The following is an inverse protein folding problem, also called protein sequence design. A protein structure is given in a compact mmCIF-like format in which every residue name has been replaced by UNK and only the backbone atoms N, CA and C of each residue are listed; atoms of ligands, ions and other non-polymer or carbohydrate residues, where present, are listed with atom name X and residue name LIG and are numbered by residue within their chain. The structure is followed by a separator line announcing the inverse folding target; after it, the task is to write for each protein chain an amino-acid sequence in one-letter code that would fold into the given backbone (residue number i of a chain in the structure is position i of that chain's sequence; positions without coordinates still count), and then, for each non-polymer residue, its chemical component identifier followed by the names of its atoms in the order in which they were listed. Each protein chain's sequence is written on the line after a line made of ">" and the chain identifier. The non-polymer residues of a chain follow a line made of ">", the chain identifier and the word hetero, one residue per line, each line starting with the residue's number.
data_IF_454413690992
#
_entry.id   IF_454413690992
#
_cell.length_a   1.000
_cell.length_b   1.000
_cell.length_c   1.000
_cell.angle_alpha   90.00
_cell.angle_beta   90.00
_cell.angle_gamma   90.00
#
_symmetry.space_group_name_H-M   'P 1'
#
loop_
_entity.id
_entity.type
_entity.pdbx_description
1 polymer ?
#
# COMPACT_ATOMS: atom_id res chain seq x y z
N UNK A 1 2.76 6.94 -7.85
CA UNK A 1 3.72 6.14 -8.24
C UNK A 1 4.86 6.68 -8.99
N UNK A 2 6.26 5.92 -8.53
CA UNK A 2 7.38 6.37 -9.61
C UNK A 2 8.34 5.30 -9.76
N UNK A 3 8.78 5.06 -8.84
CA UNK A 3 9.73 3.57 -9.55
C UNK A 3 9.10 2.17 -9.84
N UNK A 4 7.84 2.00 -9.32
CA UNK A 4 7.48 0.42 -9.52
C UNK A 4 7.59 -0.50 -8.27
N UNK A 5 8.73 -0.36 -7.92
CA UNK A 5 9.58 -1.54 -7.10
C UNK A 5 10.01 -1.63 -5.68
N UNK A 6 8.89 -0.39 -5.29
CA UNK A 6 9.12 -0.15 -3.57
C UNK A 6 10.77 0.69 -3.54
N UNK A 7 11.90 1.05 -3.93
CA UNK A 7 12.63 1.28 -3.62
C UNK A 7 12.33 2.95 -3.52
N UNK A 8 11.61 3.73 -3.67
CA UNK A 8 11.44 5.02 -3.56
C UNK A 8 10.79 5.58 -2.65
N UNK A 9 9.48 4.55 -1.77
CA UNK A 9 8.75 4.63 -1.01
C UNK A 9 7.16 5.93 -1.84
N UNK A 10 7.54 5.87 -3.34
CA UNK A 10 6.11 7.00 -3.21
C UNK A 10 4.74 5.93 -3.94
N UNK A 11 4.75 4.63 -3.39
CA UNK A 11 3.67 3.96 -3.40
C UNK A 11 3.42 3.62 -2.54
N UNK A 12 3.60 3.64 -0.74
CA UNK A 12 3.10 3.53 0.41
C UNK A 12 1.97 3.88 0.82
N UNK A 13 0.69 3.23 0.99
CA UNK A 13 -0.14 2.83 1.60
C UNK A 13 -0.64 2.57 2.68
N UNK A 14 -0.82 3.24 3.86
CA UNK A 14 -1.40 2.76 5.13
C UNK A 14 -0.83 3.80 6.34
N UNK A 15 -0.78 3.14 7.27
CA UNK A 15 -0.56 3.95 8.70
C UNK A 15 0.23 3.26 9.37
N UNK A 16 1.45 3.83 10.36
CA UNK A 16 2.46 3.41 10.73
C UNK A 16 2.60 1.40 11.54
N UNK A 17 1.30 1.25 11.44
CA UNK A 17 1.33 -0.34 11.98
C UNK A 17 0.80 -1.51 10.85
N UNK A 18 0.24 -0.64 9.40
CA UNK A 18 0.37 -1.14 8.65
C UNK A 18 0.22 -0.57 7.46
N UNK A 19 1.45 -0.69 6.87
CA UNK A 19 2.28 -0.20 5.40
C UNK A 19 2.14 -0.92 4.54
N UNK A 20 1.75 -0.38 3.30
CA UNK A 20 1.96 -1.38 2.86
C UNK A 20 2.47 -0.36 1.21
N UNK A 21 3.38 -1.38 0.18
CA UNK A 21 3.73 -0.63 -0.73
C UNK A 21 2.52 -0.91 -2.39
N UNK A 22 1.83 -0.17 -2.64
CA UNK A 22 1.02 -0.40 -3.74
C UNK A 22 1.52 -1.17 -5.01
N UNK A 23 2.56 -0.93 -4.67
CA UNK A 23 3.54 -1.43 -6.25
C UNK A 23 4.15 -2.72 -5.86
N UNK A 24 4.33 -3.38 -4.67
CA UNK A 24 4.29 -4.72 -4.52
C UNK A 24 3.52 -5.60 -3.90
N UNK A 25 2.45 -5.19 -3.30
CA UNK A 25 1.55 -5.91 -2.70
C UNK A 25 0.45 -5.34 -3.46
N UNK A 26 0.03 -4.28 -4.29
CA UNK A 26 -0.64 -4.11 -4.89
C UNK A 26 -0.29 -3.88 -5.89
N UNK A 27 -1.48 -3.15 -7.33
CA UNK A 27 -2.74 -2.61 -6.49
C UNK A 27 -4.31 -2.89 -6.26
N UNK A 28 -4.25 -4.25 -6.56
CA UNK A 28 -5.74 -4.48 -6.55
C UNK A 28 -5.72 -5.44 -4.83
N UNK A 29 -6.78 -4.97 -4.12
CA UNK A 29 -6.58 -5.38 -2.65
C UNK A 29 -7.99 -6.21 -2.28
N UNK A 30 -8.24 -6.96 -1.51
CA UNK A 30 -9.26 -7.87 -0.76
C UNK A 30 -10.17 -6.51 0.08
N UNK A 31 -11.51 -7.26 0.21
CA UNK A 31 -11.95 -6.23 0.67
C UNK A 31 -11.48 -6.50 2.43
N UNK A 32 -11.00 -7.27 2.99
CA UNK A 32 -10.49 -7.13 4.23
C UNK A 32 -9.23 -6.44 4.20
N UNK A 33 -8.24 -6.34 3.42
CA UNK A 33 -6.65 -5.55 3.60
C UNK A 33 -7.33 -4.03 3.18
N UNK A 34 -8.13 -3.87 2.77
CA UNK A 34 -8.89 -2.52 2.53
C UNK A 34 -9.26 -1.56 3.88
N UNK A 35 -10.06 -2.69 4.75
CA UNK A 35 -10.39 -1.86 6.07
C UNK A 35 -9.65 -2.50 7.07
N UNK A 36 -8.64 -3.32 6.88
CA UNK A 36 -7.66 -3.46 8.14
C UNK A 36 -6.35 -2.25 7.93
N UNK A 37 -6.00 -1.93 6.35
CA UNK A 37 -4.95 -0.97 6.54
C UNK A 37 -5.37 0.74 6.07
N UNK A 38 -5.71 1.23 7.46
CA UNK A 38 -5.93 2.30 7.00
C UNK A 38 -5.13 3.49 6.49
N UNK A 39 -5.56 4.37 5.39
CA UNK A 39 -5.07 4.75 4.55
C UNK A 39 -5.32 3.80 3.20
N UNK A 40 -5.83 2.91 2.89
CA UNK A 40 -6.04 2.65 1.45
C UNK A 40 -7.60 3.02 1.20
N UNK A 41 -8.36 3.46 1.83
CA UNK A 41 -9.54 4.05 2.04
C UNK A 41 -9.32 5.69 2.71
#
# INVERSE_FOLDING_TARGET
>A
MKCGVGKCGHCIAGSSTFLKYICIDGPVFGYYDIISTPGLI
#
